data_IF_614220270569
#
_entry.id   IF_614220270569
#
_cell.length_a   1.000
_cell.length_b   1.000
_cell.length_c   1.000
_cell.angle_alpha   90.00
_cell.angle_beta   90.00
_cell.angle_gamma   90.00
#
_symmetry.space_group_name_H-M   'P 1'
#
loop_
_entity.id
_entity.type
_entity.pdbx_description
1 polymer ?
#
# COMPACT_ATOMS: atom_id res chain seq x y z
N UNK A 1 -8.55 -5.43 11.33
CA UNK A 1 -8.35 -4.26 10.65
C UNK A 1 -7.80 -5.48 9.89
N UNK A 2 -8.26 -6.11 8.51
CA UNK A 2 -7.56 -6.75 7.21
C UNK A 2 -6.30 -6.00 6.58
N UNK A 3 -5.09 -6.21 6.48
CA UNK A 3 -3.72 -5.56 5.78
C UNK A 3 -4.42 -5.39 4.00
N UNK A 4 -3.95 -4.00 3.58
CA UNK A 4 -4.35 -4.36 2.20
C UNK A 4 -3.30 -4.53 1.69
N UNK A 5 -2.71 -4.89 0.58
CA UNK A 5 -1.92 -5.84 -0.12
C UNK A 5 -0.72 -5.12 -0.14
N UNK A 6 -0.72 -3.91 0.00
CA UNK A 6 0.32 -3.02 0.31
C UNK A 6 1.03 -2.86 1.51
N UNK A 7 -0.54 -3.18 2.87
CA UNK A 7 -0.19 -3.30 4.36
C UNK A 7 1.07 -4.99 4.24
N UNK A 8 0.25 -6.00 3.30
CA UNK A 8 0.78 -7.01 3.17
C UNK A 8 2.67 -7.16 3.15
N UNK A 9 2.70 -6.21 2.04
CA UNK A 9 3.67 -5.87 1.16
C UNK A 9 4.53 -5.30 2.47
N UNK A 10 4.09 -3.94 3.35
CA UNK A 10 5.26 -3.73 4.59
C UNK A 10 5.35 -4.26 5.31
N UNK A 11 4.38 -5.36 6.04
CA UNK A 11 4.42 -6.50 6.93
C UNK A 11 5.47 -7.81 6.28
N UNK A 12 5.06 -7.82 5.26
CA UNK A 12 6.40 -8.46 4.42
C UNK A 12 7.48 -8.22 4.79
N UNK A 13 8.23 -7.31 3.93
CA UNK A 13 9.83 -7.06 4.01
C UNK A 13 9.69 -6.64 6.00
N UNK A 14 8.53 -5.86 6.48
CA UNK A 14 9.08 -6.13 7.93
C UNK A 14 9.36 -7.39 8.70
N UNK A 15 8.61 -8.39 8.55
CA UNK A 15 8.90 -9.80 8.74
C UNK A 15 10.50 -10.53 8.03
N UNK A 16 10.22 -9.95 6.44
CA UNK A 16 12.04 -9.92 6.11
C UNK A 16 13.40 -9.92 6.96
N UNK A 17 13.52 -8.23 7.35
CA UNK A 17 14.19 -7.89 8.13
C UNK A 17 14.05 -8.28 9.80
N UNK A 18 13.25 -8.79 10.43
CA UNK A 18 13.09 -9.24 11.19
C UNK A 18 13.26 -10.59 11.41
N UNK A 19 12.96 -11.57 10.60
CA UNK A 19 13.71 -13.04 10.45
C UNK A 19 15.65 -12.81 9.86
N UNK A 20 16.09 -11.41 8.83
CA UNK A 20 17.58 -11.35 8.94
C UNK A 20 18.24 -10.94 10.55
N UNK A 21 17.55 -9.63 11.19
CA UNK A 21 18.27 -9.81 12.29
C UNK A 21 18.25 -11.36 13.46
N UNK A 22 17.19 -11.74 13.48
CA UNK A 22 17.25 -13.26 13.70
C UNK A 22 18.64 -14.39 13.52
N UNK A 23 18.53 -14.48 12.59
CA UNK A 23 19.37 -14.98 11.54
C UNK A 23 20.77 -14.86 12.03
N UNK A 24 20.71 -13.47 12.27
CA UNK A 24 22.07 -12.49 11.86
C UNK A 24 22.99 -13.10 13.60
N UNK A 25 21.98 -12.82 14.75
CA UNK A 25 22.25 -13.65 16.26
C UNK A 25 22.82 -15.10 15.65
N UNK A 26 22.03 -15.90 15.37
CA UNK A 26 22.43 -17.46 15.02
C UNK A 26 23.56 -17.89 14.11
N UNK A 27 24.22 -16.69 13.06
CA UNK A 27 25.64 -16.53 12.50
C UNK A 27 26.61 -16.47 13.83
N UNK A 28 26.42 -16.02 14.86
CA UNK A 28 27.65 -15.18 16.01
C UNK A 28 28.25 -16.74 16.58
N UNK A 29 27.29 -17.86 16.94
CA UNK A 29 27.86 -18.71 17.40
C UNK A 29 28.67 -19.40 16.67
N UNK A 30 28.41 -20.17 15.74
CA UNK A 30 28.91 -20.78 14.19
C UNK A 30 30.37 -19.99 14.18
N UNK A 31 30.13 -18.27 14.06
CA UNK A 31 31.29 -17.85 13.72
C UNK A 31 32.61 -17.82 14.83
N UNK A 32 32.29 -17.67 15.55
CA UNK A 32 32.97 -18.10 17.11
C UNK A 32 33.92 -18.72 16.69
N UNK A 33 33.65 -19.85 16.51
CA UNK A 33 34.37 -21.44 16.75
C UNK A 33 35.17 -21.09 15.36
N UNK A 34 34.89 -20.75 14.18
CA UNK A 34 35.25 -20.65 12.93
C UNK A 34 36.27 -19.45 12.98
N UNK A 35 36.32 -18.41 13.55
CA UNK A 35 36.81 -17.29 13.57
C UNK A 35 38.18 -17.66 14.43
N UNK A 36 37.99 -18.87 15.59
CA UNK A 36 39.26 -18.77 16.42
C UNK A 36 39.89 -20.45 16.02
N UNK A 37 39.70 -20.72 15.08
CA UNK A 37 40.05 -22.14 14.50
C UNK A 37 41.43 -22.00 13.74
N UNK A 38 42.66 -22.64 14.35
CA UNK A 38 43.54 -22.34 14.02
C UNK A 38 43.51 -23.37 12.84
N UNK A 39 44.16 -23.56 11.34
CA UNK A 39 44.86 -23.93 10.39
C UNK A 39 45.19 -25.33 10.57
N UNK A 40 45.02 -26.72 9.78
CA UNK A 40 45.63 -27.62 10.39
C UNK A 40 46.71 -28.30 9.42
N UNK A 41 47.76 -28.62 10.08
CA UNK A 41 48.49 -29.34 8.68
C UNK A 41 48.30 -30.60 7.89
N UNK A 42 48.12 -30.50 7.26
CA UNK A 42 48.19 -32.47 6.57
C UNK A 42 49.21 -32.62 5.43
N UNK A 43 50.09 -33.14 5.54
CA UNK A 43 51.14 -33.57 5.08
C UNK A 43 52.04 -32.16 4.92
N UNK A 44 52.44 -31.53 3.67
CA UNK A 44 52.94 -30.51 3.04
C UNK A 44 52.37 -29.50 3.34
N UNK A 45 50.97 -29.12 3.35
CA UNK A 45 49.85 -28.34 3.07
C UNK A 45 49.38 -27.95 4.46
N UNK A 46 49.01 -26.40 4.48
CA UNK A 46 48.30 -26.05 5.76
C UNK A 46 46.90 -25.63 5.35
N UNK A 47 45.89 -26.43 5.73
CA UNK A 47 44.16 -26.11 5.50
C UNK A 47 43.27 -25.60 6.18
N UNK A 48 42.84 -24.43 6.04
CA UNK A 48 41.95 -23.57 6.93
C UNK A 48 40.53 -24.80 6.96
N UNK A 49 39.95 -24.18 7.99
CA UNK A 49 38.58 -24.89 8.83
C UNK A 49 37.52 -24.50 7.29
N UNK A 50 37.16 -22.99 6.78
CA UNK A 50 36.38 -23.08 5.53
C UNK A 50 37.28 -23.14 4.26
N UNK A 51 38.35 -23.85 4.33
CA UNK A 51 38.61 -24.47 3.02
C UNK A 51 38.41 -25.73 2.56
N UNK A 52 37.38 -26.28 3.51
CA UNK A 52 37.09 -27.54 3.41
C UNK A 52 35.84 -27.98 3.36
N UNK A 53 34.90 -28.60 2.99
CA UNK A 53 33.41 -28.91 3.28
C UNK A 53 33.15 -30.01 5.05
N UNK A 54 31.64 -29.20 5.22
CA UNK A 54 31.13 -29.67 6.67
C UNK A 54 31.85 -31.12 6.99
N UNK A 55 30.91 -31.69 5.73
CA UNK A 55 31.24 -33.30 5.34
C UNK A 55 32.61 -33.64 5.17
N UNK A 56 34.26 -33.28 5.19
CA UNK A 56 35.13 -33.55 5.08
C UNK A 56 35.70 -33.42 6.96
N UNK A 57 35.04 -32.01 7.59
CA UNK A 57 35.55 -32.36 9.11
C UNK A 57 34.39 -33.08 10.07
N UNK A 58 33.86 -33.44 9.80
CA UNK A 58 32.94 -34.94 10.31
C UNK A 58 33.46 -36.54 9.93
N UNK A 59 34.02 -36.48 8.57
CA UNK A 59 34.49 -37.62 8.20
C UNK A 59 35.73 -37.76 9.28
N UNK A 60 36.62 -36.79 9.34
CA UNK A 60 37.89 -36.82 10.27
C UNK A 60 37.51 -36.43 11.32
N UNK A 61 36.32 -36.97 12.51
CA UNK A 61 36.23 -36.90 13.63
C UNK A 61 36.66 -35.56 14.17
N UNK A 62 36.02 -34.87 13.36
CA UNK A 62 35.61 -33.05 13.97
C UNK A 62 34.62 -32.65 13.73
N UNK A 63 33.90 -33.04 14.32
CA UNK A 63 32.28 -32.89 14.49
C UNK A 63 32.10 -31.56 14.49
N UNK A 64 32.61 -30.87 16.22
CA UNK A 64 32.42 -29.47 15.97
C UNK A 64 32.82 -28.40 14.79
N UNK A 65 33.69 -28.58 14.04
CA UNK A 65 33.83 -28.19 12.94
C UNK A 65 32.78 -28.08 11.59
N UNK A 66 32.83 -29.59 11.34
CA UNK A 66 31.56 -29.87 10.58
C UNK A 66 30.34 -28.95 11.24
N UNK A 67 29.89 -28.75 12.18
CA UNK A 67 28.98 -27.88 12.83
C UNK A 67 28.79 -26.66 12.50
N UNK A 68 29.55 -26.29 13.19
CA UNK A 68 29.97 -24.81 12.80
C UNK A 68 29.62 -24.45 11.54
N UNK A 69 30.64 -25.01 10.86
CA UNK A 69 30.53 -24.80 8.71
C UNK A 69 29.07 -25.04 8.38
N UNK A 70 28.21 -25.64 8.92
CA UNK A 70 26.84 -26.03 8.24
C UNK A 70 25.75 -24.94 8.98
N UNK A 71 25.94 -24.61 10.20
CA UNK A 71 25.24 -23.68 10.92
C UNK A 71 25.94 -22.23 10.53
N UNK A 72 27.06 -21.89 9.99
CA UNK A 72 27.32 -20.76 9.92
C UNK A 72 26.81 -20.50 8.22
N UNK A 73 26.76 -21.30 7.59
CA UNK A 73 26.01 -21.42 5.75
C UNK A 73 24.82 -21.32 5.96
N UNK A 74 24.02 -22.51 6.73
CA UNK A 74 22.62 -22.17 6.59
C UNK A 74 21.80 -20.44 6.98
N UNK A 75 22.87 -20.01 8.30
CA UNK A 75 22.59 -18.57 8.70
C UNK A 75 22.83 -17.71 8.04
N UNK A 76 23.73 -17.59 7.21
CA UNK A 76 24.39 -16.94 6.32
C UNK A 76 23.06 -16.45 5.15
N UNK A 77 23.29 -17.94 4.35
CA UNK A 77 22.21 -17.74 3.45
C UNK A 77 20.88 -17.53 3.89
N UNK A 78 20.49 -17.84 5.15
CA UNK A 78 19.04 -17.02 5.48
C UNK A 78 18.98 -15.72 5.39
N UNK A 79 20.46 -15.42 6.43
CA UNK A 79 20.14 -13.52 6.49
C UNK A 79 19.80 -13.04 5.21
N UNK A 80 20.94 -13.21 4.10
CA UNK A 80 21.53 -12.27 3.11
C UNK A 80 19.95 -12.66 1.76
N UNK A 81 19.32 -14.55 2.24
CA UNK A 81 17.94 -14.47 1.32
C UNK A 81 16.74 -13.29 1.65
N UNK A 82 16.80 -13.31 3.17
CA UNK A 82 15.37 -12.41 3.45
C UNK A 82 15.82 -10.94 3.81
N UNK A 83 17.21 -10.22 3.36
CA UNK A 83 17.56 -8.98 3.45
C UNK A 83 17.50 -8.73 1.93
N UNK A 84 17.71 -9.33 0.93
CA UNK A 84 17.53 -9.16 -0.30
C UNK A 84 15.77 -9.11 -1.05
N UNK A 85 15.61 -10.37 -0.26
CA UNK A 85 13.91 -10.20 -0.64
C UNK A 85 12.96 -8.90 0.20
N UNK A 86 13.23 -8.64 1.45
CA UNK A 86 12.78 -7.60 1.59
C UNK A 86 13.42 -5.90 1.89
N UNK A 87 14.66 -5.90 0.90
CA UNK A 87 15.56 -4.51 0.25
C UNK A 87 14.36 -4.60 -0.95
N UNK A 88 14.50 -5.65 -2.04
CA UNK A 88 13.55 -5.41 -3.05
C UNK A 88 12.17 -5.53 -2.80
N UNK A 89 11.38 -5.85 -2.61
CA UNK A 89 10.10 -5.54 -2.19
C UNK A 89 9.68 -3.59 -1.33
N UNK A 90 10.77 -3.59 -0.69
CA UNK A 90 10.90 -2.32 -0.21
C UNK A 90 11.66 -1.10 -0.86
N UNK A 91 11.84 -1.02 -2.31
CA UNK A 91 12.62 -0.40 -2.73
C UNK A 91 11.58 -0.10 -3.99
N UNK A 92 10.48 -1.11 -4.31
CA UNK A 92 9.66 -0.66 -5.13
C UNK A 92 8.73 -0.41 -4.78
N UNK A 93 8.28 -0.20 -3.10
CA UNK A 93 7.37 0.98 -2.51
C UNK A 93 8.18 2.50 -2.69
N UNK A 94 9.05 2.27 -2.58
CA UNK A 94 9.84 3.26 -2.65
C UNK A 94 9.93 4.48 -3.98
N UNK A 95 9.85 3.36 -4.79
CA UNK A 95 9.38 3.73 -6.10
C UNK A 95 8.51 4.73 -5.92
N UNK A 96 7.16 3.86 -6.27
CA UNK A 96 5.82 4.49 -6.11
C UNK A 96 5.88 5.34 -5.25
N UNK A 97 5.90 5.61 -4.12
CA UNK A 97 6.27 6.51 -3.22
C UNK A 97 6.99 7.97 -3.68
N UNK A 98 7.88 7.84 -4.14
CA UNK A 98 8.90 8.91 -5.15
C UNK A 98 7.84 9.61 -5.89
N UNK A 99 7.46 8.43 -6.94
CA UNK A 99 5.94 9.24 -7.83
C UNK A 99 5.20 10.28 -7.73
N UNK A 100 4.82 9.79 -6.08
CA UNK A 100 3.48 10.44 -5.63
C UNK A 100 3.81 11.40 -4.42
N UNK A 101 5.09 12.07 -4.61
CA UNK A 101 5.77 12.83 -3.32
C UNK A 101 4.90 14.49 -4.20
N UNK A 102 4.86 14.66 -3.16
CA UNK A 102 4.15 16.57 -3.40
C UNK A 102 4.90 17.45 -2.95
N UNK A 103 5.76 17.19 -2.40
CA UNK A 103 7.04 18.15 -1.88
C UNK A 103 8.60 17.87 -1.42
N UNK A 104 9.50 18.34 -2.58
CA UNK A 104 10.86 18.53 -2.69
C UNK A 104 11.72 17.81 -1.30
N UNK A 105 11.17 18.10 0.21
CA UNK A 105 11.42 17.67 1.09
C UNK A 105 11.28 16.08 1.28
N UNK A 106 9.76 15.08 0.71
CA UNK A 106 9.75 14.45 0.62
C UNK A 106 10.36 13.54 0.04
N UNK A 107 10.49 14.09 -1.21
CA UNK A 107 10.99 13.22 -2.40
C UNK A 107 12.66 12.78 -2.23
N UNK A 108 13.26 13.90 -1.33
CA UNK A 108 14.47 13.91 -0.69
C UNK A 108 14.81 12.82 0.55
N UNK A 109 13.30 12.56 1.27
CA UNK A 109 13.48 11.53 2.43
C UNK A 109 13.33 10.60 2.08
N UNK A 110 12.50 10.37 1.00
CA UNK A 110 12.21 8.97 0.45
C UNK A 110 13.62 8.57 -0.73
N UNK A 111 14.15 9.70 -1.19
CA UNK A 111 15.52 8.87 -2.05
C UNK A 111 16.79 8.75 -0.55
N UNK A 112 16.60 9.37 0.89
CA UNK A 112 17.64 8.90 1.51
C UNK A 112 16.96 7.96 2.00
N UNK A 113 16.06 7.13 2.70
CA UNK A 113 15.27 5.55 2.58
C UNK A 113 15.68 5.00 1.30
N UNK A 114 15.64 5.25 0.12
CA UNK A 114 15.98 4.53 -0.74
C UNK A 114 16.99 3.75 -0.75
N UNK A 115 17.95 4.89 -0.90
CA UNK A 115 19.44 4.88 -0.62
C UNK A 115 20.41 3.85 0.49
N UNK A 116 19.70 3.92 1.70
CA UNK A 116 19.73 3.62 2.72
C UNK A 116 19.52 1.84 2.29
N UNK A 117 18.03 1.63 2.39
CA UNK A 117 17.90 0.03 1.68
C UNK A 117 18.49 -0.32 0.68
N UNK A 118 19.17 0.07 -0.40
CA UNK A 118 19.79 -0.11 -1.47
C UNK A 118 21.29 -1.09 -1.09
N UNK A 119 21.48 -0.27 0.14
CA UNK A 119 22.99 -0.31 1.15
C UNK A 119 22.47 -1.65 1.70
N UNK A 120 21.60 -1.84 2.06
CA UNK A 120 21.25 -2.93 3.07
C UNK A 120 21.09 -4.34 2.13
N UNK A 121 20.33 -4.04 1.29
CA UNK A 121 20.37 -5.11 0.22
C UNK A 121 21.83 -6.03 -0.65
N UNK A 122 22.66 -4.67 -0.70
CA UNK A 122 23.75 -5.15 -0.73
C UNK A 122 24.87 -5.63 -0.07
N UNK A 123 24.91 -5.52 0.98
CA UNK A 123 25.18 -5.85 2.08
C UNK A 123 24.58 -7.64 2.25
N UNK A 124 23.27 -7.54 2.10
CA UNK A 124 22.88 -8.43 2.26
C UNK A 124 23.05 -9.70 1.30
N UNK A 125 23.30 -9.45 0.16
CA UNK A 125 24.47 -9.78 -1.02
C UNK A 125 25.49 -10.11 -0.72
N UNK A 126 26.27 -9.69 -0.35
CA UNK A 126 27.43 -10.14 -0.02
C UNK A 126 27.40 -11.20 1.31
N UNK A 127 26.54 -11.34 2.21
CA UNK A 127 26.39 -12.27 3.21
C UNK A 127 25.76 -13.38 2.36
N UNK A 128 24.88 -13.38 1.08
CA UNK A 128 24.33 -14.42 0.85
C UNK A 128 25.79 -15.42 0.09
N UNK A 129 26.22 -14.52 -0.55
CA UNK A 129 27.36 -15.13 -1.22
C UNK A 129 28.48 -16.15 -0.07
N UNK A 130 28.52 -15.21 1.05
CA UNK A 130 29.02 -15.53 2.16
C UNK A 130 29.06 -17.06 2.91
N UNK A 131 27.62 -17.54 2.46
CA UNK A 131 27.02 -18.55 2.85
C UNK A 131 26.88 -19.35 2.05
N UNK A 132 26.81 -19.07 0.41
CA UNK A 132 26.87 -20.26 -0.37
C UNK A 132 27.67 -20.32 -0.76
N UNK A 133 29.08 -20.25 -0.81
CA UNK A 133 30.43 -20.20 -0.86
C UNK A 133 31.24 -19.65 0.10
N UNK A 134 31.51 -19.95 0.99
CA UNK A 134 32.17 -19.98 2.67
C UNK A 134 33.80 -19.86 2.21
N UNK A 135 34.26 -19.20 1.60
CA UNK A 135 35.83 -19.30 1.33
C UNK A 135 36.17 -18.32 2.22
N UNK A 136 37.42 -18.34 2.50
CA UNK A 136 37.92 -17.30 3.63
C UNK A 136 38.31 -15.79 3.43
N UNK A 137 38.10 -16.02 2.04
CA UNK A 137 38.22 -14.06 1.38
C UNK A 137 36.83 -13.75 1.97
N UNK A 138 35.68 -14.44 0.90
CA UNK A 138 34.21 -13.90 0.97
C UNK A 138 33.57 -13.74 2.48
N UNK A 139 33.88 -15.17 3.50
CA UNK A 139 33.48 -14.53 4.82
C UNK A 139 34.07 -13.66 5.75
N UNK A 140 35.69 -13.16 5.73
CA UNK A 140 35.98 -11.92 6.02
C UNK A 140 35.33 -11.19 5.79
N UNK A 141 35.29 -10.83 4.26
CA UNK A 141 34.59 -9.39 4.29
C UNK A 141 33.16 -9.75 4.49
N UNK A 142 32.53 -10.32 4.83
CA UNK A 142 31.01 -10.87 5.33
C UNK A 142 31.13 -10.47 6.69
N UNK A 143 31.89 -10.82 7.55
CA UNK A 143 32.09 -10.41 8.66
C UNK A 143 33.21 -9.47 9.04
N UNK A 144 33.62 -8.60 8.19
CA UNK A 144 34.59 -7.53 8.80
C UNK A 144 33.49 -6.20 9.45
N UNK A 145 34.30 -6.08 10.33
CA UNK A 145 33.80 -4.97 11.52
C UNK A 145 33.50 -3.50 10.63
N UNK A 146 33.92 -3.16 9.46
CA UNK A 146 33.51 -2.21 8.83
C UNK A 146 32.24 -2.44 8.11
N UNK A 147 31.99 -3.36 7.41
CA UNK A 147 30.41 -3.85 7.12
C UNK A 147 29.99 -3.67 7.71
N UNK A 148 29.69 -4.25 8.73
CA UNK A 148 28.49 -4.24 10.20
C UNK A 148 28.59 -3.21 10.28
N UNK A 149 29.44 -2.05 10.19
CA UNK A 149 29.28 -0.36 10.67
C UNK A 149 27.99 0.23 9.64
N UNK A 150 28.78 -0.33 8.51
CA UNK A 150 28.17 0.28 7.31
C UNK A 150 26.71 0.28 7.32
N UNK A 151 26.11 -1.35 7.77
CA UNK A 151 24.47 -1.19 7.55
C UNK A 151 24.10 -0.67 9.03
N UNK A 152 24.50 -0.68 9.72
CA UNK A 152 24.40 -0.42 10.82
C UNK A 152 24.14 1.39 11.14
N UNK A 153 24.73 2.06 9.90
CA UNK A 153 24.45 3.42 10.04
C UNK A 153 23.37 3.98 9.21
N UNK A 154 23.93 2.55 7.61
CA UNK A 154 22.78 2.86 7.02
C UNK A 154 21.24 2.19 7.66
N UNK A 155 20.95 1.66 9.00
CA UNK A 155 19.72 1.51 9.58
C UNK A 155 19.31 2.61 10.42
N UNK A 156 20.32 3.21 10.99
CA UNK A 156 20.18 4.60 11.74
C UNK A 156 19.74 5.63 10.17
N UNK A 157 20.29 5.67 9.30
CA UNK A 157 19.93 6.47 8.54
C UNK A 157 18.30 5.95 7.80
N UNK A 158 17.91 4.95 7.29
CA UNK A 158 16.60 4.74 7.28
C UNK A 158 15.64 5.27 8.23
N UNK A 159 16.08 4.82 9.47
CA UNK A 159 15.26 5.43 10.58
C UNK A 159 14.62 6.79 10.47
N UNK A 160 15.71 7.45 10.67
CA UNK A 160 15.41 8.90 10.63
C UNK A 160 14.39 9.64 9.56
N UNK A 161 15.45 8.96 8.03
CA UNK A 161 14.46 9.06 6.65
C UNK A 161 12.91 9.07 6.85
N UNK A 162 12.61 7.55 7.50
CA UNK A 162 11.73 6.86 7.75
C UNK A 162 10.24 8.07 8.80
N UNK A 163 11.56 8.21 9.86
CA UNK A 163 10.37 9.22 11.11
C UNK A 163 10.20 10.35 10.05
N UNK A 164 11.53 10.98 9.57
CA UNK A 164 10.86 12.32 8.38
C UNK A 164 9.60 11.87 7.58
N UNK A 165 9.63 10.87 6.93
CA UNK A 165 8.71 10.48 6.02
C UNK A 165 7.03 10.59 6.50
N UNK A 166 7.31 9.88 8.07
CA UNK A 166 5.99 10.12 8.77
C UNK A 166 5.70 11.21 9.11
N UNK A 167 6.58 12.35 9.41
CA UNK A 167 6.23 13.54 9.87
C UNK A 167 5.86 14.66 8.81
N UNK A 168 6.04 14.35 7.02
CA UNK A 168 5.77 14.64 6.23
C UNK A 168 4.17 14.17 5.84
N UNK A 169 4.02 12.83 5.85
CA UNK A 169 2.85 12.54 5.21
C UNK A 169 1.56 13.03 6.34
N UNK A 170 1.30 14.16 5.74
CA UNK A 170 -0.16 14.97 6.15
C UNK A 170 -1.11 14.76 5.30
N UNK A 171 -2.08 14.18 6.24
CA UNK A 171 -3.45 14.30 5.65
C UNK A 171 -3.51 15.94 5.01
N UNK A 172 -4.58 15.92 4.18
CA UNK A 172 -5.41 16.98 3.41
C UNK A 172 -5.85 18.59 4.70
N UNK A 173 -5.71 18.08 5.56
CA UNK A 173 -6.24 18.82 6.50
C UNK A 173 -4.92 19.36 7.63
N UNK A 174 -4.30 18.25 8.00
CA UNK A 174 -2.54 18.40 8.31
C UNK A 174 -1.73 19.73 7.14
N UNK A 175 -1.73 19.22 5.91
CA UNK A 175 -1.66 20.16 4.90
C UNK A 175 -2.01 21.39 4.85
N UNK A 176 -2.84 21.77 5.10
CA UNK A 176 -3.87 22.95 5.33
C UNK A 176 -3.52 23.94 6.11
N UNK A 177 -3.45 23.42 7.43
CA UNK A 177 -3.22 23.73 8.92
C UNK A 177 -1.09 24.45 8.76
N UNK A 178 -0.37 23.59 7.96
CA UNK A 178 0.80 24.65 7.66
C UNK A 178 0.85 25.25 7.22
N UNK A 179 -0.02 25.22 5.60
CA UNK A 179 -0.05 26.62 4.99
C UNK A 179 -1.08 27.73 5.33
N UNK A 180 -1.87 27.78 6.38
CA UNK A 180 -3.12 28.30 6.59
C UNK A 180 -2.29 30.01 7.08
N UNK A 181 -3.10 30.88 7.33
CA UNK A 181 -2.82 32.03 8.19
C UNK A 181 -1.87 31.85 9.64
N UNK A 182 -2.41 30.80 10.17
CA UNK A 182 -2.06 30.25 11.42
C UNK A 182 -1.06 29.48 11.45
N UNK A 183 -0.12 29.25 10.37
CA UNK A 183 0.94 28.34 10.59
C UNK A 183 2.05 28.96 11.03
N UNK A 184 3.13 28.19 11.66
CA UNK A 184 4.26 29.14 12.23
C UNK A 184 5.19 29.33 11.29
N UNK A 185 5.26 28.75 9.90
CA UNK A 185 6.40 28.90 9.36
C UNK A 185 6.12 29.62 7.84
N UNK A 186 6.30 31.10 7.73
CA UNK A 186 5.50 31.85 6.90
C UNK A 186 5.97 31.49 5.60
N UNK A 187 7.52 30.67 5.17
CA UNK A 187 7.43 30.16 4.25
C UNK A 187 7.33 29.15 3.31
N UNK A 188 5.72 28.75 3.84
CA UNK A 188 4.86 27.94 3.12
C UNK A 188 3.57 28.33 3.27
N UNK A 189 3.24 29.41 4.07
CA UNK A 189 1.87 29.70 3.66
C UNK A 189 1.50 30.16 2.61
N UNK A 190 0.13 30.60 2.39
CA UNK A 190 -0.58 31.13 1.26
C UNK A 190 0.19 32.57 1.34
N UNK A 191 0.01 33.32 0.06
CA UNK A 191 -0.23 35.09 0.07
C UNK A 191 -0.61 35.39 0.51
N UNK A 192 0.08 36.14 1.15
CA UNK A 192 -0.57 37.72 1.74
C UNK A 192 -1.47 38.38 1.01
N UNK A 193 -1.99 37.96 0.08
CA UNK A 193 -2.63 38.68 -1.07
C UNK A 193 -4.01 38.08 -1.36
N UNK A 194 -4.92 39.06 -1.34
CA UNK A 194 -6.04 38.45 -1.76
C UNK A 194 -6.38 37.60 -2.75
N UNK A 195 -5.81 37.01 -3.23
CA UNK A 195 -5.67 35.62 -4.18
C UNK A 195 -4.75 34.29 -3.46
N UNK A 196 -3.99 34.76 -2.75
CA UNK A 196 -3.55 33.82 -1.45
C UNK A 196 -4.79 33.39 -0.56
N UNK A 197 -4.85 34.29 -0.38
CA UNK A 197 -6.20 34.10 1.14
C UNK A 197 -7.70 33.55 0.62
N UNK A 198 -8.07 33.87 -1.11
CA UNK A 198 -9.04 32.96 -1.73
C UNK A 198 -8.81 31.48 -1.72
N UNK A 199 -7.49 31.12 -1.92
CA UNK A 199 -6.81 30.10 -1.97
C UNK A 199 -6.73 29.08 -1.00
N UNK A 200 -6.78 30.00 0.23
CA UNK A 200 -6.59 29.41 1.63
C UNK A 200 -8.11 28.40 1.93
N UNK A 201 -9.02 29.52 1.52
CA UNK A 201 -10.33 29.46 1.68
C UNK A 201 -10.99 28.24 0.83
N UNK A 202 -10.78 28.40 -0.58
CA UNK A 202 -10.96 27.34 -1.42
C UNK A 202 -10.27 26.29 -1.17
N UNK A 203 -8.81 25.73 -0.69
CA UNK A 203 -8.56 24.87 -0.39
C UNK A 203 -9.16 24.07 1.16
N UNK A 204 -9.79 24.82 2.28
CA UNK A 204 -10.42 24.67 3.48
C UNK A 204 -11.85 24.27 2.51
N UNK A 205 -12.66 24.79 1.93
CA UNK A 205 -13.65 24.32 0.88
C UNK A 205 -13.74 22.67 0.57
N UNK A 206 -12.67 22.85 -0.08
CA UNK A 206 -12.32 21.22 -0.92
C UNK A 206 -12.38 20.40 0.24
N UNK A 207 -11.66 20.41 1.14
CA UNK A 207 -11.38 19.43 2.12
C UNK A 207 -13.02 19.40 3.35
N UNK A 208 -13.50 20.36 2.99
CA UNK A 208 -15.22 20.50 4.16
C UNK A 208 -15.90 19.37 2.82
N UNK A 209 -15.76 19.76 1.49
CA UNK A 209 -16.78 18.85 0.84
C UNK A 209 -16.26 17.83 -0.12
N UNK A 210 -15.00 17.07 1.04
CA UNK A 210 -14.95 15.85 0.62
C UNK A 210 -15.94 14.68 1.03
N UNK A 211 -15.75 14.04 -0.11
CA UNK A 211 -16.39 12.71 0.09
C UNK A 211 -15.69 11.49 1.01
N UNK A 212 -16.72 10.43 1.25
CA UNK A 212 -16.60 9.38 1.76
C UNK A 212 -17.00 8.29 1.05
N UNK A 213 -15.78 6.97 1.03
CA UNK A 213 -16.06 6.35 -0.01
C UNK A 213 -15.97 4.66 0.33
N UNK A 214 -16.93 4.25 0.94
CA UNK A 214 -17.07 2.69 1.29
C UNK A 214 -17.44 1.38 0.44
N UNK A 215 -16.49 0.77 0.63
CA UNK A 215 -16.57 -0.21 -0.59
C UNK A 215 -16.39 -1.35 -0.10
N UNK A 216 -17.22 -2.82 -0.62
CA UNK A 216 -17.36 -4.12 -0.24
C UNK A 216 -17.73 -4.99 -1.40
N UNK A 217 -16.67 -5.51 -1.36
CA UNK A 217 -16.36 -6.85 -2.20
C UNK A 217 -17.92 -8.04 -1.79
N UNK A 218 -18.72 -8.50 -2.59
CA UNK A 218 -19.87 -9.80 -2.56
C UNK A 218 -19.17 -10.81 -3.54
N UNK A 219 -19.78 -12.02 -2.68
CA UNK A 219 -19.29 -13.14 -2.79
C UNK A 219 -20.39 -14.30 -2.83
N UNK A 220 -20.42 -14.97 -3.96
CA UNK A 220 -21.45 -15.89 -3.87
C UNK A 220 -20.28 -17.64 -3.93
N UNK A 221 -21.00 -18.28 -3.27
CA UNK A 221 -20.49 -19.72 -3.43
C UNK A 221 -20.28 -20.91 -4.41
N UNK A 222 -19.80 -21.12 -4.86
CA UNK A 222 -19.65 -22.36 -5.66
C UNK A 222 -19.06 -23.38 -5.61
N UNK A 223 -19.53 -24.72 -5.60
CA UNK A 223 -19.00 -25.74 -5.34
C UNK A 223 -17.69 -26.17 -6.90
N UNK A 224 -16.79 -26.30 -6.08
CA UNK A 224 -15.32 -26.92 -6.76
C UNK A 224 -15.13 -28.17 -6.63
N UNK A 225 -14.85 -29.11 -7.84
CA UNK A 225 -14.43 -30.28 -7.85
C UNK A 225 -12.69 -30.61 -7.67
N UNK A 226 -12.48 -31.10 -6.47
CA UNK A 226 -11.25 -31.60 -5.78
C UNK A 226 -10.85 -32.97 -6.75
N UNK A 227 -11.54 -33.68 -7.48
CA UNK A 227 -10.91 -34.82 -7.70
C UNK A 227 -11.66 -35.87 -6.44
N UNK A 228 -11.91 -37.09 -7.11
CA UNK A 228 -12.44 -38.56 -6.08
C UNK A 228 -14.17 -38.39 -5.71
N UNK A 229 -14.46 -37.63 -5.88
CA UNK A 229 -15.60 -37.33 -5.11
C UNK A 229 -16.33 -36.15 -4.17
N UNK A 230 -14.98 -35.31 -3.81
CA UNK A 230 -14.72 -34.37 -3.11
C UNK A 230 -15.36 -33.03 -3.90
N UNK A 231 -16.09 -32.31 -3.27
CA UNK A 231 -16.48 -30.75 -3.42
C UNK A 231 -16.16 -29.76 -1.97
N UNK A 232 -15.76 -28.42 -2.70
CA UNK A 232 -15.81 -27.41 -1.59
C UNK A 232 -16.31 -26.46 -2.44
N UNK A 233 -16.75 -25.57 -1.31
CA UNK A 233 -17.79 -24.56 -1.39
C UNK A 233 -16.34 -23.35 -1.65
N UNK A 234 -15.96 -22.85 -2.39
CA UNK A 234 -15.50 -21.37 -3.13
C UNK A 234 -16.11 -20.46 -2.63
N UNK A 235 -15.57 -19.72 -2.06
CA UNK A 235 -16.18 -18.05 -2.47
C UNK A 235 -15.56 -17.31 -3.63
N UNK A 236 -16.49 -17.18 -4.27
CA UNK A 236 -15.97 -16.36 -5.61
C UNK A 236 -16.80 -14.59 -6.01
N UNK A 237 -15.54 -13.97 -5.86
CA UNK A 237 -16.30 -12.52 -6.35
C UNK A 237 -16.99 -12.04 -7.27
N UNK A 238 -18.53 -11.94 -7.29
CA UNK A 238 -19.74 -10.85 -8.22
C UNK A 238 -19.60 -9.45 -8.28
N UNK A 239 -19.47 -9.07 -7.69
CA UNK A 239 -19.80 -7.74 -7.16
C UNK A 239 -18.56 -6.96 -6.60
N UNK A 240 -19.44 -5.73 -5.75
CA UNK A 240 -19.46 -4.88 -4.91
C UNK A 240 -20.26 -3.73 -4.36
N UNK A 241 -20.76 -3.81 -3.41
CA UNK A 241 -21.34 -2.49 -2.79
C UNK A 241 -20.33 -1.36 -2.20
N UNK A 242 -21.05 -0.48 -2.78
CA UNK A 242 -20.51 1.20 -3.03
C UNK A 242 -21.23 1.69 -1.98
N UNK A 243 -20.95 2.48 -0.81
CA UNK A 243 -21.49 3.81 -0.47
C UNK A 243 -20.48 4.68 -0.46
N UNK A 244 -21.38 5.96 -0.94
CA UNK A 244 -20.72 7.36 -1.41
C UNK A 244 -21.23 8.15 -0.11
N UNK A 245 -20.66 8.56 0.72
CA UNK A 245 -21.07 9.56 1.62
C UNK A 245 -20.74 11.09 0.96
N UNK A 246 -21.91 11.68 0.78
CA UNK A 246 -21.60 13.51 0.44
C UNK A 246 -21.67 14.30 1.56
N UNK A 247 -21.48 15.13 1.24
CA UNK A 247 -21.51 16.45 2.60
C UNK A 247 -23.03 16.65 2.18
N UNK A 248 -23.62 17.16 3.29
CA UNK A 248 -24.72 18.00 2.84
C UNK A 248 -25.06 19.10 2.57
N UNK A 249 -23.77 20.19 2.21
CA UNK A 249 -24.20 21.13 1.36
C UNK A 249 -23.84 20.53 -0.37
N UNK A 250 -24.13 19.44 -0.77
CA UNK A 250 -24.00 18.77 -2.37
C UNK A 250 -25.20 18.92 -2.46
N UNK A 251 -26.75 19.62 -1.45
CA UNK A 251 -27.95 19.41 -1.64
C UNK A 251 -27.96 20.59 -2.78
N UNK A 252 -28.97 19.82 -3.31
CA UNK A 252 -29.72 20.17 -4.77
C UNK A 252 -28.33 21.15 -5.32
N UNK A 253 -27.24 20.09 -5.80
CA UNK A 253 -26.63 20.26 -6.79
C UNK A 253 -26.40 18.75 -7.70
N UNK A 254 -25.96 18.62 -8.84
CA UNK A 254 -25.69 17.58 -9.89
C UNK A 254 -24.19 17.00 -9.84
N UNK A 255 -23.91 15.86 -9.07
CA UNK A 255 -22.41 15.48 -8.84
C UNK A 255 -22.61 14.50 -9.88
N UNK A 256 -20.74 14.76 -10.38
CA UNK A 256 -20.99 14.34 -11.68
C UNK A 256 -20.03 12.56 -11.22
N UNK A 257 -19.63 11.49 -11.96
CA UNK A 257 -19.17 10.48 -11.46
C UNK A 257 -18.83 9.78 -12.52
N UNK A 258 -17.52 9.46 -12.35
CA UNK A 258 -16.74 8.09 -12.94
C UNK A 258 -16.30 6.75 -11.93
N UNK A 259 -16.66 6.14 -12.91
CA UNK A 259 -16.36 4.72 -12.15
C UNK A 259 -15.38 3.27 -13.15
N UNK A 260 -14.43 3.22 -12.39
CA UNK A 260 -13.84 1.67 -13.31
C UNK A 260 -13.88 0.43 -12.28
N UNK A 261 -13.82 -0.60 -12.41
CA UNK A 261 -13.04 -1.76 -12.09
C UNK A 261 -11.74 -1.88 -12.93
N UNK A 262 -10.65 -1.94 -11.93
CA UNK A 262 -9.25 -2.52 -12.53
C UNK A 262 -8.17 -3.36 -11.80
N UNK A 263 -7.37 -4.15 -12.44
CA UNK A 263 -6.69 -5.19 -11.72
C UNK A 263 -5.44 -5.20 -11.56
N UNK A 264 -4.54 -5.83 -10.83
CA UNK A 264 -3.34 -5.68 -10.93
C UNK A 264 -2.91 -6.89 -11.44
N UNK A 265 -2.24 -7.22 -12.71
CA UNK A 265 -1.92 -8.25 -13.07
C UNK A 265 -0.17 -8.72 -12.08
N UNK A 266 -0.64 -10.36 -11.79
CA UNK A 266 0.12 -10.71 -10.85
C UNK A 266 0.69 -9.67 -9.54
N UNK A 267 0.09 -8.93 -9.12
CA UNK A 267 0.14 -8.50 -8.09
C UNK A 267 1.29 -7.45 -8.37
N UNK A 268 2.08 -7.77 -9.19
CA UNK A 268 3.33 -6.68 -9.88
C UNK A 268 3.61 -5.64 -10.81
N UNK A 269 2.70 -6.32 -11.69
CA UNK A 269 2.28 -4.99 -12.51
C UNK A 269 1.68 -3.67 -12.52
N UNK A 270 1.71 -2.64 -13.44
CA UNK A 270 1.04 -1.49 -13.25
C UNK A 270 -0.88 -1.99 -12.78
N UNK A 271 -1.18 -1.26 -12.51
CA UNK A 271 -2.92 -1.52 -12.98
C UNK A 271 -3.47 -1.08 -13.58
N UNK A 272 -4.48 -2.31 -13.93
CA UNK A 272 -5.14 -2.42 -15.46
C UNK A 272 -6.29 -1.99 -15.40
N UNK A 273 -6.87 -1.12 -15.77
CA UNK A 273 -8.60 -0.96 -16.32
C UNK A 273 -9.16 -2.29 -16.27
N UNK A 274 -9.95 -2.66 -16.01
CA UNK A 274 -11.11 -3.92 -16.42
C UNK A 274 -12.23 -3.43 -17.62
N UNK A 275 -12.43 -3.63 -18.72
CA UNK A 275 -13.31 -3.35 -19.72
C UNK A 275 -14.83 -3.80 -19.46
N UNK A 276 -15.25 -4.01 -18.39
CA UNK A 276 -16.52 -4.36 -18.12
C UNK A 276 -17.30 -3.01 -17.67
N UNK A 277 -18.33 -2.53 -18.22
CA UNK A 277 -19.52 -1.27 -17.78
C UNK A 277 -20.11 -1.91 -16.56
N UNK A 278 -19.69 -1.27 -15.49
CA UNK A 278 -20.29 -0.88 -14.39
C UNK A 278 -21.20 0.44 -14.25
N UNK A 279 -20.85 1.44 -15.24
CA UNK A 279 -21.54 2.45 -14.78
C UNK A 279 -22.82 2.99 -14.82
N UNK A 280 -24.16 2.06 -15.43
CA UNK A 280 -25.31 1.87 -15.50
C UNK A 280 -25.82 1.40 -14.29
N UNK A 281 -25.30 0.06 -13.70
CA UNK A 281 -25.67 -0.83 -12.46
C UNK A 281 -25.28 0.12 -11.34
N UNK A 282 -24.55 1.11 -11.33
CA UNK A 282 -24.14 2.62 -10.90
C UNK A 282 -24.83 3.14 -10.22
N UNK A 283 -25.91 3.63 -10.99
CA UNK A 283 -27.06 4.56 -11.09
C UNK A 283 -28.54 3.80 -10.84
N UNK A 284 -28.61 3.00 -11.92
CA UNK A 284 -29.65 1.93 -11.85
C UNK A 284 -30.13 1.38 -10.83
N UNK A 285 -28.95 1.05 -9.59
CA UNK A 285 -29.23 0.06 -8.49
C UNK A 285 -28.76 0.85 -7.03
N UNK A 286 -29.12 2.47 -7.30
CA UNK A 286 -28.50 2.81 -6.21
C UNK A 286 -29.86 3.64 -5.31
N UNK A 287 -29.84 3.95 -4.22
CA UNK A 287 -30.45 4.49 -3.43
C UNK A 287 -30.24 5.36 -2.59
N UNK A 288 -30.58 6.13 -1.86
CA UNK A 288 -30.21 7.55 -0.69
C UNK A 288 -30.11 6.20 0.47
N UNK A 289 -29.13 6.37 1.50
CA UNK A 289 -29.28 5.39 2.73
C UNK A 289 -29.35 7.01 3.97
N UNK A 290 -29.86 6.31 5.34
CA UNK A 290 -29.16 7.55 6.22
C UNK A 290 -28.02 7.27 6.76
N UNK A 291 -27.75 8.62 7.58
CA UNK A 291 -26.16 9.00 7.87
C UNK A 291 -25.36 7.46 8.31
N UNK A 292 -26.60 6.63 9.38
CA UNK A 292 -25.90 5.90 10.39
C UNK A 292 -25.84 4.84 9.86
N UNK A 293 -26.54 4.44 8.39
CA UNK A 293 -25.86 3.51 7.65
C UNK A 293 -24.93 2.97 6.58
N UNK A 294 -23.96 4.21 7.03
CA UNK A 294 -22.51 4.08 6.73
C UNK A 294 -21.68 2.97 7.24
N UNK A 295 -20.46 2.04 6.17
CA UNK A 295 -20.26 1.23 6.49
C UNK A 295 -20.55 -0.10 6.70
N UNK A 296 -22.13 -0.16 6.57
CA UNK A 296 -23.01 -1.00 6.54
C UNK A 296 -23.58 -1.64 5.51
N UNK A 297 -22.47 -2.49 4.56
CA UNK A 297 -23.47 -3.18 3.39
C UNK A 297 -23.21 -4.75 3.17
N UNK A 298 -24.56 -4.99 3.21
CA UNK A 298 -24.94 -6.51 2.88
C UNK A 298 -24.02 -7.29 1.93
N UNK A 299 -23.84 -8.51 1.66
CA UNK A 299 -22.76 -9.67 1.07
C UNK A 299 -23.94 -9.96 -0.01
N UNK A 300 -25.00 -9.08 -0.34
CA UNK A 300 -26.24 -9.84 -1.45
C UNK A 300 -26.08 -8.56 -2.73
N UNK A 301 -26.20 -8.84 -3.59
CA UNK A 301 -26.48 -8.19 -4.79
C UNK A 301 -27.50 -7.62 -4.28
N UNK A 302 -27.54 -5.98 -4.61
CA UNK A 302 -28.89 -5.17 -4.80
C UNK A 302 -29.66 -5.08 -5.80
N UNK A 303 -31.04 -5.00 -5.52
CA UNK A 303 -31.84 -5.21 -7.01
C UNK A 303 -32.09 -3.97 -7.45
N UNK A 304 -32.51 -3.60 -8.62
CA UNK A 304 -32.71 -2.19 -9.36
C UNK A 304 -33.58 -1.34 -8.02
N UNK A 305 -33.27 -0.36 -7.75
CA UNK A 305 -33.90 0.51 -6.91
C UNK A 305 -35.31 1.11 -7.89
N UNK A 306 -35.34 0.80 -9.09
CA UNK A 306 -36.85 1.12 -9.73
C UNK A 306 -37.90 0.40 -9.24
N UNK A 307 -37.03 -1.25 -8.71
CA UNK A 307 -38.36 -2.27 -8.04
C UNK A 307 -38.44 -1.96 -6.65
N UNK A 308 -37.61 -1.26 -6.18
CA UNK A 308 -37.80 -1.25 -4.53
C UNK A 308 -38.85 -0.04 -4.42
N UNK A 309 -39.81 0.04 -4.17
CA UNK A 309 -40.94 0.85 -4.31
C UNK A 309 -41.13 1.54 -2.56
N UNK A 310 -40.17 1.39 -1.95
CA UNK A 310 -39.40 2.18 -0.58
C UNK A 310 -38.80 2.94 -0.78
N UNK A 311 -39.22 4.39 -1.39
CA UNK A 311 -38.39 5.23 -1.46
C UNK A 311 -37.85 6.07 -0.44
N UNK A 312 -36.35 5.89 0.08
CA UNK A 312 -36.35 6.48 1.52
C UNK A 312 -36.74 7.79 1.14
N UNK A 313 -37.41 8.17 2.87
CA UNK A 313 -37.39 9.87 2.94
C UNK A 313 -35.77 10.35 2.72
N UNK A 314 -35.89 11.28 1.96
CA UNK A 314 -34.52 12.43 2.09
C UNK A 314 -34.43 11.91 3.33
N UNK A 315 -32.78 11.96 3.94
CA UNK A 315 -32.42 12.42 5.12
C UNK A 315 -32.61 13.48 5.28
N UNK A 316 -32.62 14.20 6.88
CA UNK A 316 -32.68 15.35 7.10
C UNK A 316 -31.80 16.44 6.69
N UNK A 317 -31.93 17.74 6.30
CA UNK A 317 -31.05 18.65 5.36
C UNK A 317 -29.74 18.63 6.44
N UNK A 318 -29.58 18.75 7.31
CA UNK A 318 -28.38 18.79 7.95
C UNK A 318 -27.57 17.36 8.67
N UNK A 319 -27.59 16.32 7.64
CA UNK A 319 -27.13 15.03 7.63
C UNK A 319 -26.82 15.19 6.32
N UNK A 320 -25.76 14.39 6.18
CA UNK A 320 -24.96 13.81 5.07
C UNK A 320 -25.86 12.46 4.32
N UNK A 321 -25.58 12.93 2.94
CA UNK A 321 -26.15 11.69 2.19
C UNK A 321 -25.84 10.50 1.95
N UNK A 322 -26.17 9.29 1.91
CA UNK A 322 -25.26 8.05 1.70
C UNK A 322 -26.43 7.92 0.16
N UNK A 323 -25.25 7.57 -0.45
CA UNK A 323 -25.37 6.90 -2.16
C UNK A 323 -25.19 5.63 -1.81
N UNK A 324 -26.27 4.78 -1.41
CA UNK A 324 -25.86 3.13 -1.74
C UNK A 324 -26.10 2.37 -2.89
N UNK A 325 -25.20 1.51 -3.59
CA UNK A 325 -25.08 1.03 -4.89
C UNK A 325 -24.61 -0.49 -5.02
N UNK A 326 -25.07 -1.08 -5.63
CA UNK A 326 -24.41 -2.17 -6.04
C UNK A 326 -23.65 -2.70 -7.39
N UNK A 327 -22.50 -2.89 -7.48
CA UNK A 327 -21.91 -2.37 -9.20
C UNK A 327 -21.25 -4.10 -9.44
N UNK A 328 -21.46 -4.75 -10.61
CA UNK A 328 -21.13 -6.47 -11.08
C UNK A 328 -19.48 -6.24 -11.27
N UNK A 329 -18.95 -7.11 -10.56
CA UNK A 329 -17.50 -6.69 -11.01
C UNK A 329 -17.05 -8.35 -11.75
N UNK A 330 -15.88 -8.31 -12.23
CA UNK A 330 -15.39 -9.28 -12.79
C UNK A 330 -14.54 -9.68 -11.67
N UNK A 331 -14.35 -11.26 -11.26
CA UNK A 331 -13.94 -12.15 -10.41
C UNK A 331 -12.24 -11.68 -10.36
N UNK A 332 -11.46 -11.08 -11.01
CA UNK A 332 -10.34 -10.78 -11.12
C UNK A 332 -10.15 -9.16 -11.27
N UNK A 333 -11.07 -8.55 -10.43
CA UNK A 333 -11.17 -6.89 -9.66
C UNK A 333 -10.40 -7.19 -8.88
N UNK A 334 -9.69 -6.33 -8.54
CA UNK A 334 -8.73 -5.78 -7.57
C UNK A 334 -9.01 -4.63 -6.27
N UNK A 335 -9.28 -3.52 -7.91
CA UNK A 335 -9.45 -1.99 -6.95
C UNK A 335 -11.22 -2.07 -8.02
N UNK A 336 -11.39 -0.85 -6.92
CA UNK A 336 -12.60 0.06 -7.72
C UNK A 336 -11.87 1.09 -7.36
N UNK A 337 -12.37 1.94 -8.83
CA UNK A 337 -11.74 3.66 -8.77
C UNK A 337 -12.45 4.46 -9.10
N UNK A 338 -12.94 5.67 -8.86
CA UNK A 338 -14.17 6.37 -8.16
C UNK A 338 -13.65 7.69 -8.47
N UNK A 339 -14.02 8.66 -9.28
CA UNK A 339 -13.49 10.27 -9.42
C UNK A 339 -15.18 10.98 -9.30
N UNK A 340 -14.99 11.94 -8.18
CA UNK A 340 -15.88 12.65 -8.69
C UNK A 340 -16.00 13.95 -8.85
N UNK A 341 -16.91 15.03 -8.92
CA UNK A 341 -17.31 16.10 -9.26
C UNK A 341 -18.23 16.97 -9.03
N UNK A 342 -17.88 17.90 -7.89
CA UNK A 342 -18.72 18.81 -7.77
C UNK A 342 -19.02 19.85 -9.13
N UNK A 343 -20.44 20.67 -9.16
CA UNK A 343 -20.91 21.81 -10.38
C UNK A 343 -20.01 22.71 -9.99
N UNK A 344 -19.50 23.60 -10.95
CA UNK A 344 -18.36 24.88 -10.72
C UNK A 344 -19.17 25.91 -9.62
N UNK A 345 -20.51 26.03 -9.38
CA UNK A 345 -21.03 27.21 -8.87
C UNK A 345 -20.60 26.78 -7.32
N UNK A 346 -20.40 25.12 -6.91
CA UNK A 346 -20.28 24.90 -5.61
C UNK A 346 -19.13 24.87 -5.01
N UNK A 347 -17.93 24.72 -6.24
CA UNK A 347 -16.24 24.79 -6.07
C UNK A 347 -15.75 25.21 -7.57
N UNK A 348 -14.92 25.79 -7.34
CA UNK A 348 -14.60 26.81 -8.82
C UNK A 348 -13.39 25.58 -8.71
N UNK A 349 -13.30 24.14 -10.09
CA UNK A 349 -12.18 23.39 -10.28
C UNK A 349 -10.92 24.42 -10.60
N UNK A 350 -9.73 23.82 -9.31
CA UNK A 350 -8.36 24.53 -9.88
C UNK A 350 -7.89 24.36 -11.11
N UNK A 351 -6.77 24.86 -11.57
CA UNK A 351 -6.02 24.78 -12.54
C UNK A 351 -5.97 23.24 -13.84
N UNK A 352 -6.15 22.26 -12.61
CA UNK A 352 -5.63 21.17 -13.11
C UNK A 352 -7.30 20.20 -12.56
N UNK A 353 -8.16 20.68 -12.27
CA UNK A 353 -9.54 20.35 -12.57
C UNK A 353 -9.42 18.53 -12.27
N UNK A 354 -8.89 17.95 -11.46
CA UNK A 354 -8.81 16.93 -10.67
C UNK A 354 -9.97 16.00 -10.13
N UNK A 355 -10.73 16.67 -9.56
CA UNK A 355 -11.91 15.74 -8.63
C UNK A 355 -11.62 14.95 -7.52
N UNK A 356 -12.43 14.95 -6.87
CA UNK A 356 -11.91 14.02 -5.93
C UNK A 356 -11.69 12.25 -6.64
N UNK A 357 -10.24 11.68 -5.85
CA UNK A 357 -9.72 10.45 -6.26
C UNK A 357 -10.04 9.50 -5.52
N UNK A 358 -10.77 8.32 -5.66
CA UNK A 358 -10.25 7.19 -4.89
C UNK A 358 -9.54 5.79 -5.69
N UNK A 359 -8.84 5.02 -5.03
CA UNK A 359 -9.01 3.57 -5.44
C UNK A 359 -9.02 2.74 -4.36
N UNK A 360 -10.08 2.10 -4.29
CA UNK A 360 -10.41 0.66 -3.04
C UNK A 360 -10.12 0.17 -3.21
N UNK A 361 -9.25 -0.92 -2.62
CA UNK A 361 -9.01 -1.89 -2.49
C UNK A 361 -10.31 -3.30 -2.79
N UNK A 362 -10.76 -4.34 -2.94
CA UNK A 362 -11.99 -4.75 -3.31
C UNK A 362 -11.78 -6.19 -2.13
N UNK A 363 -12.39 -5.67 -0.73
CA UNK A 363 -12.14 -7.04 0.34
C UNK A 363 -13.83 -7.13 0.65
N UNK A 364 -13.86 -8.51 1.38
CA UNK A 364 -15.08 -8.57 2.00
C UNK A 364 -15.47 -8.49 3.55
N UNK A 365 -14.65 -7.52 3.93
CA UNK A 365 -15.07 -6.73 5.42
C UNK A 365 -15.18 -5.64 4.69
N UNK A 366 -14.99 -5.12 3.83
CA UNK A 366 -15.22 -3.49 3.25
C UNK A 366 -14.24 -2.69 3.66
N UNK A 367 -13.87 -1.56 2.85
CA UNK A 367 -12.46 -0.43 2.95
C UNK A 367 -13.33 0.59 2.70
N UNK A 368 -12.65 2.25 3.77
CA UNK A 368 -13.11 3.15 3.88
C UNK A 368 -11.76 4.07 3.16
N UNK A 369 -12.13 4.64 2.11
CA UNK A 369 -11.53 5.69 2.07
C UNK A 369 -11.49 7.04 2.24
N UNK A 370 -11.30 8.17 2.22
CA UNK A 370 -11.47 9.44 2.89
C UNK A 370 -10.75 10.54 2.52
N UNK A 371 -11.16 11.55 1.93
CA UNK A 371 -10.22 13.19 1.49
C UNK A 371 -10.66 13.20 -0.13
N UNK A 372 -9.54 12.05 -0.77
CA UNK A 372 -10.01 12.10 -2.37
C UNK A 372 -8.89 13.20 -3.02
N UNK A 373 -8.58 13.78 -2.57
CA UNK A 373 -7.57 15.46 -2.90
C UNK A 373 -6.54 14.57 -3.09
N UNK A 374 -5.86 13.32 -2.88
CA UNK A 374 -4.36 12.70 -3.16
C UNK A 374 -4.48 13.08 -4.77
N UNK A 375 -3.12 13.54 -4.98
CA UNK A 375 -3.02 13.74 -6.82
C UNK A 375 -2.40 12.14 -6.85
N UNK A 376 -2.88 11.26 -7.01
CA UNK A 376 -2.66 9.75 -7.91
C UNK A 376 -3.17 9.84 -9.40
N UNK A 377 -2.31 9.46 -10.12
CA UNK A 377 -2.84 8.56 -11.19
C UNK A 377 -3.60 7.71 -11.43
N UNK A 378 -4.53 7.72 -11.33
CA UNK A 378 -5.53 6.56 -12.04
C UNK A 378 -6.34 6.55 -13.08
N UNK A 379 -6.47 5.45 -13.23
CA UNK A 379 -6.68 4.80 -14.51
C UNK A 379 -8.31 5.41 -15.07
N UNK A 380 -9.00 5.48 -14.11
CA UNK A 380 -10.70 6.39 -14.32
C UNK A 380 -10.30 7.95 -14.97
N UNK A 381 -8.72 8.75 -14.59
CA UNK A 381 -9.17 9.87 -15.41
C UNK A 381 -8.59 9.44 -17.02
N UNK A 382 -8.60 8.65 -16.84
CA UNK A 382 -8.40 8.52 -18.28
C UNK A 382 -10.14 8.53 -19.22
N UNK A 383 -11.00 8.67 -18.12
CA UNK A 383 -12.24 8.63 -19.16
C UNK A 383 -12.64 10.23 -19.16
N UNK A 384 -13.27 10.29 -20.65
CA UNK A 384 -13.71 11.56 -20.73
C UNK A 384 -14.97 12.43 -19.91
N UNK A 385 -15.13 13.61 -19.75
CA UNK A 385 -16.16 14.08 -18.91
C UNK A 385 -17.23 13.92 -19.95
N UNK A 386 -17.58 13.70 -21.35
CA UNK A 386 -18.71 14.01 -22.25
C UNK A 386 -19.11 12.39 -21.83
N UNK A 387 -18.99 11.67 -20.94
CA UNK A 387 -19.83 10.71 -20.37
C UNK A 387 -19.96 10.10 -18.73
N UNK A 388 -20.07 11.40 -18.39
CA UNK A 388 -20.00 10.82 -17.00
C UNK A 388 -21.31 11.04 -16.48
N UNK A 389 -21.69 9.96 -15.11
CA UNK A 389 -22.59 9.77 -14.36
C UNK A 389 -23.22 10.71 -13.59
N UNK A 390 -24.41 11.45 -14.04
CA UNK A 390 -25.17 12.36 -12.96
C UNK A 390 -25.89 12.03 -12.26
N UNK A 391 -25.77 12.40 -10.64
CA UNK A 391 -26.64 12.11 -9.71
C UNK A 391 -27.20 13.58 -9.62
N UNK A 392 -28.20 13.39 -9.50
CA UNK A 392 -29.03 14.32 -9.09
C UNK A 392 -29.78 14.83 -7.54
N UNK A 393 -28.89 15.57 -6.77
CA UNK A 393 -29.62 15.39 -5.56
C UNK A 393 -30.47 16.74 -4.90
N UNK A 394 -31.53 15.97 -4.45
CA UNK A 394 -32.65 16.97 -3.94
C UNK A 394 -32.06 17.63 -3.14
N UNK A 395 -32.82 19.05 -3.14
CA UNK A 395 -32.84 20.04 -2.31
C UNK A 395 -33.20 19.57 -0.70
N UNK A 396 -34.41 19.67 -0.62
CA UNK A 396 -35.07 19.13 0.33
C UNK A 396 -36.02 17.78 0.01
N UNK A 397 -36.66 17.48 1.59
CA UNK A 397 -37.76 16.31 1.01
C UNK A 397 -38.61 16.70 0.77
N UNK A 398 -38.87 15.86 -0.46
CA UNK A 398 -40.43 16.42 -1.05
C UNK A 398 -41.83 16.40 0.09
N UNK A 399 -42.63 17.41 0.17
CA UNK A 399 -43.28 17.44 0.98
C UNK A 399 -44.47 16.51 1.02
#
# INVERSE_FOLDING_TARGET
GDFSAKDIGKVTYGLGYSFNLLMAVFVEAPWAVISTAKPVVIGTYTVGILDQSAAYWRARGNAVWGDAIRGFRSSMVAVGAFGIAAATLELKDILEDFGTARTMQEKTAISVKGTSVFVMGAGSTIQLAAGISPTAKITAVAMSSWLNVALLVAGFIYLFATMALNYLKQDSVGWWLRKCCWSKNLDYRYAETAQGENEEIQALLEIQLSPQVYVKSTVHYEERYLGKGDYYSAAVQNGAGVQVRLPNRVRGQSVHFNIVSSKRPWGVLPVEKIDQPIHDAFLDRGQFRKSEQFGTLTNKPADKASEDFTYPLMPHEDEDLIWETWVPLDKDATYLELQIWYPSNLIHPGEEDRGYLFQIELGTRGDTDSDGLTAVELEVKALSRTGTLTLEVAESRPL
#
